data_IF_142752180960
#
_entry.id   IF_142752180960
#
_cell.length_a   1.000
_cell.length_b   1.000
_cell.length_c   1.000
_cell.angle_alpha   90.00
_cell.angle_beta   90.00
_cell.angle_gamma   90.00
#
_symmetry.space_group_name_H-M   'P 1'
#
loop_
_entity.id
_entity.type
_entity.pdbx_description
1 polymer ?
#
# COMPACT_ATOMS: atom_id res chain seq x y z
N UNK A 1 -11.62 -18.20 54.32
CA UNK A 1 -11.08 -18.94 52.79
C UNK A 1 -9.51 -18.33 53.03
N UNK A 2 -8.27 -19.04 53.45
CA UNK A 2 -6.78 -18.43 53.62
C UNK A 2 -6.64 -17.86 52.05
N UNK A 3 -6.46 -16.44 52.31
CA UNK A 3 -5.90 -16.09 50.91
C UNK A 3 -4.40 -16.66 49.90
N UNK A 4 -4.07 -17.40 50.14
CA UNK A 4 -3.14 -18.19 50.30
C UNK A 4 -3.20 -19.26 49.40
N UNK A 5 -4.48 -20.05 49.62
CA UNK A 5 -5.42 -21.17 49.07
C UNK A 5 -6.29 -20.49 47.61
N UNK A 6 -6.86 -19.38 47.97
CA UNK A 6 -7.47 -18.37 46.80
C UNK A 6 -6.56 -18.55 45.77
N UNK A 7 -5.19 -17.29 45.81
CA UNK A 7 -3.58 -17.04 45.13
C UNK A 7 -3.31 -18.42 44.45
N UNK A 8 -3.19 -19.51 44.95
CA UNK A 8 -2.97 -20.86 44.20
C UNK A 8 -3.79 -21.38 43.06
N UNK A 9 -5.15 -21.17 43.75
CA UNK A 9 -6.27 -21.33 42.72
C UNK A 9 -6.11 -20.52 41.34
N UNK A 10 -6.09 -19.32 41.66
CA UNK A 10 -5.59 -18.57 41.03
C UNK A 10 -4.69 -19.04 39.66
N UNK A 11 -3.38 -19.08 40.10
CA UNK A 11 -2.60 -19.12 39.59
C UNK A 11 -2.77 -20.60 38.74
N UNK A 12 -3.64 -21.46 39.33
CA UNK A 12 -3.36 -23.00 38.80
C UNK A 12 -4.61 -22.82 37.53
N UNK A 13 -5.35 -22.06 37.47
CA UNK A 13 -6.61 -21.84 36.83
C UNK A 13 -5.66 -20.98 35.66
N UNK A 14 -5.00 -20.29 36.02
CA UNK A 14 -4.29 -19.37 34.64
C UNK A 14 -3.02 -20.19 33.77
N UNK A 15 -2.78 -21.24 34.59
CA UNK A 15 -1.44 -22.39 33.64
C UNK A 15 -3.02 -23.72 33.63
N UNK A 16 -4.18 -23.61 33.28
CA UNK A 16 -4.82 -24.21 32.56
C UNK A 16 -5.76 -24.09 32.07
N UNK A 17 -6.01 -22.82 31.32
CA UNK A 17 -6.20 -22.24 30.07
C UNK A 17 -5.76 -22.50 29.26
N UNK A 18 -6.73 -23.45 28.67
CA UNK A 18 -6.10 -23.73 27.03
C UNK A 18 -6.74 -23.02 26.21
N UNK A 19 -5.03 -21.93 26.00
CA UNK A 19 -6.16 -21.13 24.45
C UNK A 19 -6.30 -22.16 23.39
N UNK A 20 -7.38 -21.95 22.73
CA UNK A 20 -8.01 -22.80 21.57
C UNK A 20 -7.45 -21.86 20.72
N UNK A 21 -6.67 -22.33 19.47
CA UNK A 21 -6.34 -21.75 18.38
C UNK A 21 -7.64 -21.66 17.29
N UNK A 22 -8.38 -21.05 16.53
CA UNK A 22 -9.74 -20.94 16.17
C UNK A 22 -9.19 -21.17 14.68
N UNK A 23 -9.44 -22.09 13.73
CA UNK A 23 -9.41 -22.50 12.46
C UNK A 23 -10.46 -21.62 11.98
N UNK A 24 -10.32 -20.92 10.79
CA UNK A 24 -11.25 -20.01 10.03
C UNK A 24 -12.51 -21.06 9.15
N UNK A 25 -11.48 -22.25 9.06
CA UNK A 25 -12.40 -23.17 7.94
C UNK A 25 -13.24 -24.31 8.66
N UNK A 26 -12.71 -24.25 10.64
CA UNK A 26 -14.40 -24.64 11.24
C UNK A 26 -15.42 -23.85 11.11
N UNK A 27 -15.49 -22.99 10.03
CA UNK A 27 -16.63 -22.42 10.18
C UNK A 27 -17.09 -21.90 8.68
N UNK A 28 -16.28 -22.66 7.62
CA UNK A 28 -16.76 -22.85 6.29
C UNK A 28 -18.22 -23.50 5.63
N UNK A 29 -18.62 -24.06 6.43
CA UNK A 29 -19.95 -25.22 6.73
C UNK A 29 -20.89 -23.52 6.70
N UNK A 30 -20.58 -22.60 7.63
CA UNK A 30 -21.45 -21.54 7.91
C UNK A 30 -21.49 -20.69 6.82
N UNK A 31 -20.56 -20.32 6.24
CA UNK A 31 -20.70 -19.58 4.36
C UNK A 31 -20.85 -20.52 2.75
N UNK A 32 -21.24 -21.89 3.22
CA UNK A 32 -21.39 -22.23 2.53
C UNK A 32 -22.03 -22.19 1.17
N UNK A 33 -23.21 -21.34 1.34
CA UNK A 33 -24.03 -20.57 0.26
C UNK A 33 -24.07 -19.54 0.34
N UNK A 34 -22.61 -18.73 0.07
CA UNK A 34 -22.32 -18.05 -0.30
C UNK A 34 -21.73 -17.41 -1.86
N UNK A 35 -22.40 -16.48 -2.31
CA UNK A 35 -21.75 -16.67 -3.97
C UNK A 35 -21.47 -15.13 -3.92
N UNK A 36 -19.74 -15.23 -4.84
CA UNK A 36 -18.93 -14.03 -5.34
C UNK A 36 -19.99 -13.30 -5.68
N UNK A 37 -19.51 -11.47 -5.21
CA UNK A 37 -19.65 -10.63 -5.53
C UNK A 37 -19.04 -9.80 -6.10
N UNK A 38 -19.80 -8.76 -7.26
CA UNK A 38 -18.91 -7.80 -7.77
C UNK A 38 -18.22 -6.61 -6.65
N UNK A 39 -17.30 -6.01 -6.55
CA UNK A 39 -16.65 -5.12 -6.11
C UNK A 39 -16.09 -4.04 -7.60
N UNK A 40 -16.69 -2.95 -6.93
CA UNK A 40 -16.29 -1.62 -8.34
C UNK A 40 -15.50 -0.74 -7.14
N UNK A 41 -13.92 -0.75 -7.05
CA UNK A 41 -13.63 0.98 -7.21
C UNK A 41 -13.13 1.81 -7.94
N UNK A 42 -13.92 2.84 -8.56
CA UNK A 42 -13.95 3.67 -9.57
C UNK A 42 -13.44 4.95 -9.03
N UNK A 43 -12.08 4.93 -9.23
CA UNK A 43 -11.62 6.12 -8.58
C UNK A 43 -10.83 7.20 -9.42
N UNK A 44 -11.22 7.92 -9.75
CA UNK A 44 -10.59 9.43 -10.09
C UNK A 44 -9.39 10.24 -9.92
N UNK A 45 -8.32 10.67 -10.29
CA UNK A 45 -6.99 11.44 -10.01
C UNK A 45 -7.34 12.78 -10.59
N UNK A 46 -7.48 13.53 -10.11
CA UNK A 46 -8.04 14.95 -10.98
C UNK A 46 -6.07 15.81 -11.30
N UNK A 47 -5.64 15.19 -9.90
CA UNK A 47 -3.65 16.09 -9.95
C UNK A 47 -3.30 15.09 -10.90
N UNK A 48 -3.15 14.22 -11.49
CA UNK A 48 -2.64 13.29 -12.24
C UNK A 48 -3.86 13.46 -14.04
N UNK A 49 -4.45 14.13 -13.89
CA UNK A 49 -5.53 13.93 -15.00
C UNK A 49 -5.74 12.48 -15.45
N UNK A 50 -6.29 11.68 -14.60
CA UNK A 50 -5.97 10.14 -14.87
C UNK A 50 -7.79 9.56 -13.75
N UNK A 51 -7.81 8.15 -14.02
CA UNK A 51 -8.55 7.40 -12.97
C UNK A 51 -8.22 5.98 -13.51
N UNK A 52 -8.36 5.33 -12.53
CA UNK A 52 -7.89 3.76 -12.24
C UNK A 52 -9.16 3.46 -11.46
N UNK A 53 -9.55 2.00 -11.94
CA UNK A 53 -10.63 1.58 -11.99
C UNK A 53 -10.36 -0.14 -11.32
N UNK A 54 -10.61 -0.33 -10.52
CA UNK A 54 -10.52 -2.01 -9.65
C UNK A 54 -11.87 -2.03 -10.06
N UNK A 55 -12.12 -3.96 -10.41
CA UNK A 55 -13.27 -4.83 -10.69
C UNK A 55 -12.72 -5.99 -9.82
N UNK A 56 -13.11 -6.45 -8.66
CA UNK A 56 -12.88 -7.59 -8.21
C UNK A 56 -13.83 -8.37 -8.25
N UNK A 57 -13.81 -9.70 -7.93
CA UNK A 57 -14.60 -10.32 -7.87
C UNK A 57 -14.25 -10.60 -5.72
N UNK A 58 -15.37 -10.88 -5.20
CA UNK A 58 -15.41 -11.23 -3.84
C UNK A 58 -14.98 -12.80 -3.40
N UNK A 59 -14.22 -13.23 -2.98
CA UNK A 59 -13.59 -14.18 -2.32
C UNK A 59 -13.87 -14.95 -0.58
N UNK A 60 -14.41 -15.87 -0.50
CA UNK A 60 -14.59 -16.64 1.10
C UNK A 60 -12.90 -16.63 1.64
N UNK A 61 -12.80 -16.82 2.98
CA UNK A 61 -11.59 -16.06 3.85
C UNK A 61 -10.99 -17.59 3.47
N UNK A 62 -11.90 -18.94 3.44
CA UNK A 62 -11.25 -19.71 3.18
C UNK A 62 -11.05 -20.43 2.11
N UNK A 63 -10.83 -19.66 0.59
CA UNK A 63 -10.62 -20.04 -0.50
C UNK A 63 -9.32 -20.45 -0.60
N UNK A 64 -8.78 -22.09 -0.45
CA UNK A 64 -7.75 -22.53 -0.75
C UNK A 64 -7.33 -23.00 -1.94
N UNK A 65 -7.85 -22.07 -3.12
CA UNK A 65 -7.09 -22.05 -4.35
C UNK A 65 -6.20 -20.57 -4.43
N UNK A 66 -6.63 -19.73 -3.54
CA UNK A 66 -6.14 -18.43 -3.37
C UNK A 66 -4.56 -18.58 -2.79
N UNK A 67 -4.89 -19.05 -1.46
CA UNK A 67 -3.63 -19.53 -0.94
C UNK A 67 -3.60 -20.86 -0.65
N UNK A 68 -2.81 -21.26 -1.22
CA UNK A 68 -2.08 -22.91 -1.97
C UNK A 68 -0.94 -23.46 -0.80
N UNK A 69 -0.28 -22.24 -0.49
CA UNK A 69 0.93 -23.05 -0.46
C UNK A 69 1.79 -23.62 -1.34
N UNK A 70 1.90 -23.07 -2.22
CA UNK A 70 2.58 -23.37 -3.36
C UNK A 70 3.05 -22.44 -4.68
N UNK A 71 4.28 -22.33 -4.61
CA UNK A 71 5.31 -21.59 -5.38
C UNK A 71 4.85 -21.71 -6.89
N UNK A 72 3.85 -20.66 -7.59
CA UNK A 72 3.14 -21.03 -9.04
C UNK A 72 4.18 -20.57 -9.84
N UNK A 73 5.15 -19.46 -9.46
CA UNK A 73 5.87 -18.31 -10.48
C UNK A 73 7.09 -19.05 -10.32
N UNK A 74 7.64 -19.77 -9.60
CA UNK A 74 9.14 -20.24 -9.16
C UNK A 74 10.08 -18.86 -8.99
N UNK A 75 9.44 -17.75 -7.76
CA UNK A 75 10.43 -17.00 -7.34
C UNK A 75 10.41 -17.28 -5.75
N UNK A 76 10.21 -18.20 -5.23
CA UNK A 76 10.61 -18.45 -3.77
C UNK A 76 11.59 -18.05 -3.36
N UNK A 77 12.57 -18.69 -4.05
CA UNK A 77 14.12 -18.62 -3.86
C UNK A 77 15.23 -18.65 -4.32
N UNK A 78 16.30 -18.26 -3.99
CA UNK A 78 17.02 -17.49 -4.86
C UNK A 78 17.40 -19.27 -5.37
N UNK A 79 18.12 -18.78 -6.88
CA UNK A 79 19.14 -19.69 -7.75
C UNK A 79 20.42 -19.24 -8.39
N UNK A 80 21.25 -19.83 -8.56
CA UNK A 80 22.51 -19.64 -8.81
C UNK A 80 22.81 -20.37 -10.06
N UNK A 81 23.43 -19.75 -11.36
CA UNK A 81 24.32 -20.00 -12.45
C UNK A 81 25.70 -20.24 -12.39
N UNK A 82 25.54 -21.95 -12.64
CA UNK A 82 26.66 -22.74 -12.68
C UNK A 82 28.17 -22.25 -13.89
N UNK A 83 27.25 -21.57 -14.74
CA UNK A 83 28.09 -21.29 -16.10
C UNK A 83 29.12 -19.95 -15.59
N UNK A 84 28.31 -19.30 -15.73
CA UNK A 84 28.81 -18.04 -15.18
C UNK A 84 28.88 -17.51 -14.04
N UNK A 85 28.17 -17.69 -13.26
CA UNK A 85 29.03 -17.74 -11.40
C UNK A 85 27.91 -16.57 -10.86
N UNK A 86 26.77 -16.58 -11.53
CA UNK A 86 25.84 -15.02 -10.81
C UNK A 86 24.42 -16.09 -10.43
N UNK A 87 24.39 -14.85 -9.27
CA UNK A 87 22.95 -15.26 -8.84
C UNK A 87 21.83 -14.54 -9.17
N UNK A 88 20.82 -15.34 -8.85
CA UNK A 88 19.49 -14.87 -9.31
C UNK A 88 18.71 -14.73 -8.49
N UNK A 89 17.07 -14.10 -8.83
CA UNK A 89 16.43 -13.93 -6.89
C UNK A 89 15.17 -15.09 -7.38
N UNK A 90 15.01 -15.32 -8.68
CA UNK A 90 13.96 -16.44 -9.46
C UNK A 90 14.98 -17.61 -10.76
N UNK A 91 13.53 -18.37 -10.54
CA UNK A 91 13.86 -19.68 -11.72
C UNK A 91 13.88 -19.28 -12.96
N UNK A 92 12.99 -18.06 -12.85
CA UNK A 92 13.07 -17.72 -14.48
C UNK A 92 13.82 -16.73 -14.82
N UNK A 93 14.16 -15.76 -13.95
CA UNK A 93 15.42 -15.15 -14.49
C UNK A 93 16.81 -15.52 -14.28
N UNK A 94 17.04 -16.38 -13.42
CA UNK A 94 18.05 -17.27 -13.93
C UNK A 94 18.20 -17.98 -15.68
N UNK A 95 16.81 -19.09 -15.01
CA UNK A 95 17.14 -19.55 -16.89
C UNK A 95 17.18 -19.26 -17.93
N UNK A 96 16.49 -17.71 -18.04
CA UNK A 96 16.53 -16.85 -19.00
C UNK A 96 17.91 -16.27 -19.69
N UNK A 97 18.87 -15.82 -18.61
CA UNK A 97 20.31 -15.29 -18.69
C UNK A 97 21.59 -16.49 -18.46
N UNK A 98 20.76 -17.66 -17.94
CA UNK A 98 21.97 -18.53 -17.91
C UNK A 98 22.35 -19.09 -19.10
N UNK A 99 22.66 -19.37 -20.14
CA UNK A 99 22.86 -19.57 -21.56
C UNK A 99 23.03 -21.63 -21.64
N UNK A 100 22.93 -22.03 -20.05
CA UNK A 100 22.37 -23.00 -20.34
C UNK A 100 21.58 -23.61 -18.88
N UNK A 101 20.52 -24.90 -19.27
CA UNK A 101 19.50 -24.98 -17.86
C UNK A 101 20.22 -25.25 -16.72
N UNK A 102 21.44 -24.65 -15.87
CA UNK A 102 22.14 -25.36 -15.03
C UNK A 102 21.70 -24.49 -13.82
N UNK A 103 20.57 -23.90 -13.55
CA UNK A 103 20.46 -23.20 -12.76
C UNK A 103 19.98 -24.12 -11.37
N UNK A 104 21.11 -23.39 -10.49
CA UNK A 104 20.25 -24.30 -8.73
C UNK A 104 20.22 -23.52 -8.03
N UNK A 105 19.20 -24.42 -7.43
CA UNK A 105 18.65 -23.43 -5.61
C UNK A 105 19.57 -23.72 -5.10
N UNK A 106 19.50 -22.26 -4.27
CA UNK A 106 20.11 -22.13 -3.26
C UNK A 106 19.79 -21.42 -2.07
N UNK A 107 19.36 -21.87 -0.93
CA UNK A 107 18.58 -21.52 -0.34
C UNK A 107 18.58 -20.56 0.56
N UNK A 108 19.62 -19.76 0.23
CA UNK A 108 20.81 -18.82 1.36
C UNK A 108 21.50 -17.62 0.62
N UNK A 109 20.83 -16.10 1.10
CA UNK A 109 21.64 -15.20 0.10
C UNK A 109 22.37 -14.44 0.92
N UNK A 110 23.02 -13.12 0.66
CA UNK A 110 23.87 -12.83 0.94
C UNK A 110 24.24 -11.41 0.51
N UNK A 111 23.92 -10.44 0.51
CA UNK A 111 24.45 -9.13 0.54
C UNK A 111 25.37 -8.24 1.20
N UNK A 112 26.54 -8.21 -0.39
CA UNK A 112 27.60 -7.39 -0.02
C UNK A 112 27.60 -5.74 -0.34
N UNK A 113 28.72 -5.35 -0.40
CA UNK A 113 29.19 -3.94 -0.48
C UNK A 113 29.37 -4.57 -1.80
N UNK A 114 29.13 -3.25 -3.25
CA UNK A 114 29.48 -3.41 -4.52
C UNK A 114 30.91 -3.59 -4.64
N UNK A 115 31.79 -2.84 -3.41
CA UNK A 115 33.67 -2.25 -3.57
C UNK A 115 34.10 -3.87 -3.33
N UNK A 116 33.45 -5.16 -2.44
CA UNK A 116 33.97 -6.16 -1.74
C UNK A 116 33.08 -7.44 -2.54
N UNK A 117 32.81 -7.14 -3.95
CA UNK A 117 32.12 -8.54 -4.87
C UNK A 117 32.84 -7.96 -6.27
N UNK A 118 33.97 -9.24 -6.46
CA UNK A 118 34.74 -9.47 -7.76
C UNK A 118 34.25 -10.89 -8.30
N UNK A 119 32.88 -10.87 -8.27
CA UNK A 119 32.12 -11.93 -8.90
C UNK A 119 30.34 -11.75 -8.90
N UNK A 120 30.14 -10.58 -8.40
CA UNK A 120 28.55 -10.13 -8.73
C UNK A 120 28.30 -9.81 -10.42
N UNK A 121 27.46 -10.03 -10.64
CA UNK A 121 26.62 -9.42 -12.16
C UNK A 121 26.48 -7.47 -11.56
N UNK A 122 27.47 -6.86 -12.39
CA UNK A 122 27.49 -5.36 -12.42
C UNK A 122 26.19 -4.68 -12.69
N UNK A 123 25.07 -5.24 -12.67
CA UNK A 123 23.88 -4.86 -13.33
C UNK A 123 22.52 -5.28 -12.67
N UNK A 124 22.80 -6.11 -11.49
CA UNK A 124 22.04 -6.82 -10.97
C UNK A 124 21.71 -6.96 -9.36
N UNK A 125 22.31 -6.20 -8.40
CA UNK A 125 22.95 -6.25 -6.93
C UNK A 125 24.23 -7.03 -6.80
N UNK A 126 24.78 -6.75 -5.39
CA UNK A 126 25.51 -7.37 -4.88
C UNK A 126 25.52 -8.84 -4.55
N UNK A 127 24.85 -9.40 -4.90
CA UNK A 127 24.08 -10.96 -4.40
C UNK A 127 24.72 -11.83 -4.54
N UNK A 128 25.11 -12.63 -3.17
CA UNK A 128 25.70 -14.26 -3.35
C UNK A 128 24.96 -15.05 -2.64
N UNK A 129 24.96 -15.81 -3.13
CA UNK A 129 23.85 -17.52 -3.02
C UNK A 129 24.64 -18.44 -2.32
N UNK A 130 24.42 -18.88 -1.58
CA UNK A 130 24.92 -20.92 -0.75
C UNK A 130 23.49 -21.71 -0.63
N UNK A 131 24.05 -22.58 -1.13
CA UNK A 131 23.02 -23.98 -0.82
C UNK A 131 22.99 -23.95 0.74
N UNK A 132 23.82 -23.71 1.82
CA UNK A 132 23.65 -24.19 2.87
C UNK A 132 24.01 -23.10 3.74
N UNK A 133 23.44 -22.72 4.82
CA UNK A 133 23.40 -21.84 6.15
C UNK A 133 25.28 -21.56 6.51
N UNK A 134 25.60 -22.64 6.65
CA UNK A 134 27.55 -22.57 6.96
C UNK A 134 28.35 -22.25 6.45
N UNK A 135 27.99 -22.97 4.74
CA UNK A 135 28.74 -21.92 3.55
C UNK A 135 28.53 -19.93 3.13
N UNK A 136 26.97 -19.95 3.45
CA UNK A 136 27.03 -18.56 3.54
C UNK A 136 27.82 -17.82 5.13
N UNK A 137 27.75 -18.31 6.01
CA UNK A 137 28.18 -17.71 7.49
C UNK A 137 30.14 -17.82 7.17
N UNK A 138 30.60 -18.93 6.67
CA UNK A 138 31.81 -19.13 5.85
C UNK A 138 32.04 -17.82 5.43
N UNK A 139 31.53 -18.01 4.21
CA UNK A 139 31.87 -17.15 2.91
C UNK A 139 31.58 -15.73 3.08
N UNK A 140 30.50 -15.71 3.85
CA UNK A 140 30.01 -14.23 3.23
C UNK A 140 30.27 -12.80 4.47
N UNK A 141 30.37 -11.86 4.61
CA UNK A 141 30.56 -10.97 5.72
C UNK A 141 29.39 -10.41 6.16
N UNK A 142 28.74 -10.06 5.49
CA UNK A 142 26.20 -9.56 5.67
C UNK A 142 25.73 -10.87 6.28
N UNK A 143 24.71 -10.63 6.44
CA UNK A 143 23.61 -11.19 7.56
C UNK A 143 23.28 -12.13 6.02
N UNK A 144 23.18 -13.55 6.27
CA UNK A 144 22.56 -14.53 6.00
C UNK A 144 21.24 -14.87 6.11
N UNK A 145 20.37 -14.60 4.99
CA UNK A 145 19.41 -14.66 4.97
C UNK A 145 18.54 -15.46 4.02
N UNK A 146 17.21 -16.18 4.43
CA UNK A 146 16.42 -17.30 3.87
C UNK A 146 15.02 -16.90 3.62
N UNK A 147 14.67 -17.54 1.88
CA UNK A 147 13.12 -17.34 2.38
C UNK A 147 12.50 -18.75 3.16
N UNK A 148 13.18 -19.77 3.47
CA UNK A 148 13.18 -20.84 3.54
C UNK A 148 12.96 -21.01 5.07
N UNK A 149 11.80 -20.07 5.64
CA UNK A 149 11.58 -19.64 7.48
C UNK A 149 10.63 -20.21 7.86
N UNK A 150 9.86 -21.46 7.27
CA UNK A 150 9.29 -22.24 7.88
C UNK A 150 7.64 -21.59 8.19
N UNK A 151 6.41 -22.37 8.85
CA UNK A 151 5.21 -22.10 9.31
C UNK A 151 5.19 -20.48 9.58
N UNK A 152 5.91 -20.17 10.58
CA UNK A 152 5.83 -19.08 11.41
C UNK A 152 6.38 -17.61 10.83
N UNK A 153 7.06 -17.94 9.16
CA UNK A 153 6.87 -17.15 8.46
C UNK A 153 8.68 -16.19 9.13
N UNK A 154 9.53 -16.57 9.50
CA UNK A 154 10.47 -15.97 10.28
C UNK A 154 11.92 -16.94 10.56
N UNK A 155 12.33 -16.42 9.84
CA UNK A 155 13.85 -17.22 10.15
C UNK A 155 14.68 -17.37 11.44
N UNK A 156 15.19 -18.55 11.85
CA UNK A 156 15.32 -18.82 13.26
C UNK A 156 16.43 -17.89 13.95
N UNK A 157 16.59 -17.58 14.91
CA UNK A 157 17.46 -16.49 15.32
C UNK A 157 17.82 -16.73 16.67
N UNK A 158 19.37 -17.21 17.11
CA UNK A 158 19.47 -17.84 18.09
C UNK A 158 20.45 -16.11 18.65
N UNK A 159 20.17 -15.92 19.67
CA UNK A 159 20.98 -14.38 19.93
C UNK A 159 22.25 -14.53 19.93
N UNK A 160 22.74 -15.20 20.86
CA UNK A 160 23.81 -15.29 21.75
C UNK A 160 24.56 -16.56 21.34
N UNK A 161 24.37 -17.53 20.22
CA UNK A 161 24.72 -18.69 19.54
C UNK A 161 25.26 -19.77 20.49
N UNK A 162 24.06 -20.21 21.85
CA UNK A 162 24.61 -20.93 22.72
C UNK A 162 23.65 -22.04 22.50
N UNK A 163 22.99 -21.95 21.04
CA UNK A 163 22.28 -23.43 21.00
C UNK A 163 20.80 -23.63 21.81
N UNK A 164 20.75 -22.57 22.84
CA UNK A 164 19.01 -23.10 23.10
C UNK A 164 18.57 -21.71 22.69
N UNK A 165 17.43 -21.81 22.34
CA UNK A 165 16.25 -20.78 21.77
C UNK A 165 15.51 -20.43 23.01
N UNK A 166 16.03 -19.72 24.40
CA UNK A 166 15.04 -19.38 25.35
C UNK A 166 15.01 -17.98 26.12
N UNK A 167 16.03 -17.01 25.07
CA UNK A 167 15.69 -15.25 25.63
C UNK A 167 14.75 -15.23 25.11
N UNK A 168 14.61 -14.03 26.26
CA UNK A 168 13.41 -13.30 25.86
C UNK A 168 13.36 -12.21 26.40
N UNK A 169 13.08 -11.24 25.12
CA UNK A 169 12.67 -10.03 25.06
C UNK A 169 13.27 -9.37 23.85
N UNK A 170 13.27 -7.84 23.74
CA UNK A 170 13.02 -7.20 22.44
C UNK A 170 15.16 -7.55 21.81
N UNK A 171 14.97 -8.42 20.55
CA UNK A 171 16.14 -8.86 20.16
C UNK A 171 16.20 -10.52 21.01
N UNK A 172 15.37 -10.63 21.19
CA UNK A 172 15.68 -12.41 22.40
C UNK A 172 15.15 -13.36 20.71
N UNK A 173 15.61 -14.58 20.68
CA UNK A 173 15.50 -16.13 19.97
C UNK A 173 14.09 -16.13 19.31
N UNK A 174 14.73 -16.65 18.24
CA UNK A 174 13.72 -17.11 17.02
C UNK A 174 13.86 -18.62 17.26
N UNK A 175 12.84 -19.68 17.64
CA UNK A 175 13.23 -20.91 17.44
C UNK A 175 13.06 -21.10 16.41
N UNK A 176 13.04 -22.64 15.47
CA UNK A 176 13.01 -23.09 14.24
C UNK A 176 11.45 -23.79 14.58
N UNK A 177 10.74 -23.94 13.32
CA UNK A 177 9.31 -24.36 13.62
C UNK A 177 9.43 -25.07 12.34
N UNK A 178 8.13 -25.62 12.03
CA UNK A 178 7.98 -26.85 10.72
C UNK A 178 8.40 -26.32 9.39
N UNK A 179 9.14 -26.76 8.68
CA UNK A 179 9.08 -26.51 7.28
C UNK A 179 10.63 -25.83 6.68
N UNK A 180 11.38 -24.90 8.13
CA UNK A 180 11.93 -24.48 8.23
C UNK A 180 13.50 -25.06 7.70
N UNK A 181 14.22 -24.62 6.79
CA UNK A 181 15.89 -25.37 6.08
C UNK A 181 15.04 -26.73 5.69
N UNK A 182 14.13 -26.90 4.88
CA UNK A 182 13.40 -27.86 4.22
C UNK A 182 13.98 -28.25 2.75
N UNK A 183 13.84 -27.35 2.12
CA UNK A 183 14.14 -26.49 0.75
C UNK A 183 12.78 -26.84 0.25
N UNK A 184 11.92 -26.77 0.35
CA UNK A 184 10.35 -26.71 -0.28
C UNK A 184 9.26 -25.62 0.88
N UNK A 185 9.13 -24.66 -0.39
CA UNK A 185 8.26 -23.80 -0.07
C UNK A 185 6.68 -24.53 0.58
N UNK A 186 6.95 -23.75 1.45
CA UNK A 186 6.02 -23.68 2.59
C UNK A 186 4.77 -23.00 2.68
N UNK A 187 3.54 -22.84 3.35
CA UNK A 187 2.63 -21.45 3.43
C UNK A 187 3.32 -20.70 4.20
N UNK A 188 2.92 -19.35 4.50
CA UNK A 188 3.59 -18.11 5.26
C UNK A 188 4.86 -18.13 4.79
N UNK A 189 6.01 -18.33 4.14
CA UNK A 189 6.99 -18.26 3.75
C UNK A 189 6.85 -17.34 2.81
N UNK A 190 8.09 -16.51 2.54
CA UNK A 190 7.98 -15.33 1.88
C UNK A 190 8.03 -16.23 0.05
N UNK A 191 7.43 -14.79 -0.47
CA UNK A 191 7.17 -15.28 -2.24
C UNK A 191 6.56 -17.11 -2.73
N UNK A 192 5.42 -17.28 -1.65
CA UNK A 192 4.96 -18.83 -1.67
C UNK A 192 3.52 -18.53 -2.62
N UNK A 193 2.80 -17.20 -1.68
CA UNK A 193 1.29 -17.15 -2.08
C UNK A 193 0.95 -15.55 -2.18
N UNK A 194 1.70 -14.86 -2.79
CA UNK A 194 2.06 -13.27 -2.74
C UNK A 194 1.12 -12.85 -3.78
N UNK A 195 1.01 -11.86 -3.75
CA UNK A 195 0.11 -10.64 -4.26
C UNK A 195 0.06 -11.00 -5.88
N UNK A 196 1.40 -10.91 -6.42
CA UNK A 196 0.99 -11.35 -7.95
C UNK A 196 0.70 -12.59 -8.89
N UNK A 197 0.45 -13.55 -7.85
CA UNK A 197 -0.26 -14.86 -8.13
C UNK A 197 -1.77 -14.65 -7.92
N UNK A 198 -2.06 -14.12 -6.35
CA UNK A 198 -3.28 -13.87 -5.76
C UNK A 198 -4.34 -13.03 -6.92
N UNK A 199 -3.56 -12.14 -7.38
CA UNK A 199 -4.75 -10.52 -7.87
C UNK A 199 -4.73 -11.22 -8.94
N UNK A 200 -4.48 -12.29 -9.87
CA UNK A 200 -5.23 -12.59 -11.38
C UNK A 200 -6.16 -13.08 -11.37
N UNK A 201 -6.28 -14.05 -9.90
CA UNK A 201 -7.25 -14.81 -10.06
C UNK A 201 -8.32 -14.28 -9.19
N UNK A 202 -8.47 -12.85 -8.64
CA UNK A 202 -9.69 -11.74 -8.46
C UNK A 202 -10.03 -10.96 -9.05
N UNK A 203 -8.88 -10.13 -10.15
CA UNK A 203 -9.46 -9.62 -11.15
C UNK A 203 -10.50 -10.11 -12.01
N UNK A 204 -11.10 -8.76 -12.39
CA UNK A 204 -12.22 -8.88 -13.64
C UNK A 204 -10.62 -8.11 -14.49
N UNK A 205 -10.41 -8.60 -15.41
CA UNK A 205 -9.27 -7.97 -16.52
C UNK A 205 -9.62 -7.71 -17.51
N UNK A 206 -11.04 -9.09 -18.01
CA UNK A 206 -11.68 -9.09 -19.36
C UNK A 206 -12.80 -8.92 -19.31
N UNK A 207 -13.90 -8.90 -20.28
CA UNK A 207 -15.26 -9.29 -20.48
C UNK A 207 -16.27 -8.38 -19.76
N UNK A 208 -15.61 -6.91 -19.45
CA UNK A 208 -16.11 -5.85 -19.10
C UNK A 208 -16.00 -4.56 -19.99
N UNK A 209 -16.95 -3.75 -19.72
CA UNK A 209 -16.82 -2.37 -20.72
C UNK A 209 -16.87 -1.77 -19.70
N UNK A 210 -15.83 -0.47 -19.74
CA UNK A 210 -16.13 0.38 -18.45
C UNK A 210 -15.79 1.73 -19.65
N UNK A 211 -16.41 2.69 -18.44
CA UNK A 211 -16.49 4.09 -19.13
C UNK A 211 -16.69 4.91 -18.43
N UNK A 212 -16.39 6.58 -18.18
CA UNK A 212 -16.42 7.60 -17.75
C UNK A 212 -16.90 8.88 -18.74
N UNK A 213 -17.65 9.26 -18.16
CA UNK A 213 -18.37 10.39 -19.18
C UNK A 213 -18.24 11.55 -18.27
N UNK A 214 -17.88 12.66 -19.12
CA UNK A 214 -18.08 13.65 -18.50
C UNK A 214 -18.68 15.37 -19.96
N UNK A 215 -19.97 15.10 -19.41
CA UNK A 215 -20.90 15.93 -20.60
C UNK A 215 -20.80 15.65 -22.16
N UNK A 216 -20.61 15.59 -23.15
CA UNK A 216 -20.31 14.72 -24.07
C UNK A 216 -19.33 13.98 -24.23
N UNK A 217 -18.08 13.85 -23.64
CA UNK A 217 -16.66 13.62 -23.69
C UNK A 217 -17.05 12.28 -22.84
N UNK A 218 -16.31 11.18 -23.48
CA UNK A 218 -16.58 9.97 -23.45
C UNK A 218 -15.08 9.24 -23.15
N UNK A 219 -14.57 8.60 -22.57
CA UNK A 219 -13.35 7.91 -21.91
C UNK A 219 -13.52 6.31 -21.48
N UNK A 220 -13.13 5.78 -22.69
CA UNK A 220 -13.12 4.11 -22.77
C UNK A 220 -11.57 3.79 -21.76
N UNK A 221 -11.55 2.42 -20.95
CA UNK A 221 -10.92 1.91 -20.50
C UNK A 221 -10.84 0.37 -20.95
N UNK A 222 -8.94 0.52 -20.72
CA UNK A 222 -8.65 -1.01 -20.83
C UNK A 222 -7.80 -1.43 -19.97
N UNK A 223 -7.97 -2.42 -19.43
CA UNK A 223 -7.29 -3.41 -18.69
C UNK A 223 -5.53 -3.79 -19.00
N UNK A 224 -4.76 -3.06 -17.41
CA UNK A 224 -3.32 -2.87 -17.50
C UNK A 224 -2.55 -3.98 -16.44
N UNK A 225 -2.20 -4.84 -16.37
CA UNK A 225 -1.48 -5.44 -15.38
C UNK A 225 -0.86 -4.59 -14.31
N UNK A 226 0.15 -3.60 -14.94
CA UNK A 226 0.91 -2.58 -14.17
C UNK A 226 -0.12 -1.33 -13.45
N UNK A 227 -1.19 -1.41 -13.93
CA UNK A 227 -2.47 -0.47 -13.75
C UNK A 227 -2.47 -0.55 -12.23
N UNK A 228 -2.40 0.17 -10.91
CA UNK A 228 -2.48 1.14 -9.86
C UNK A 228 -1.12 0.05 -9.21
N UNK A 229 -0.54 0.79 -8.21
CA UNK A 229 0.57 0.06 -7.74
C UNK A 229 0.41 0.47 -6.21
N UNK A 230 0.93 -0.53 -5.32
CA UNK A 230 0.87 0.01 -3.67
C UNK A 230 2.39 -0.39 -3.50
N UNK A 231 3.33 0.23 -1.81
CA UNK A 231 4.45 -0.04 -1.63
C UNK A 231 4.20 -1.73 -0.51
N UNK A 232 5.03 -2.77 -0.68
CA UNK A 232 5.00 -3.96 0.04
C UNK A 232 6.34 -3.85 0.83
N UNK A 233 6.11 -3.93 2.43
CA UNK A 233 7.25 -3.63 2.92
C UNK A 233 7.84 -5.02 3.57
N UNK A 234 8.72 -6.05 3.24
CA UNK A 234 8.98 -6.91 3.58
C UNK A 234 9.72 -7.28 5.05
N UNK A 235 10.04 -5.98 5.17
CA UNK A 235 10.38 -6.12 7.16
C UNK A 235 9.78 -5.81 7.79
N UNK A 236 9.51 -6.13 9.21
CA UNK A 236 8.73 -5.67 10.09
C UNK A 236 9.40 -4.45 10.61
N UNK A 237 10.22 -3.41 10.53
CA UNK A 237 10.81 -2.62 11.00
C UNK A 237 11.15 -1.68 9.23
N UNK A 238 10.02 -0.82 8.64
CA UNK A 238 10.26 -0.59 7.27
C UNK A 238 11.64 0.32 7.26
N UNK A 239 11.97 -0.49 6.43
CA UNK A 239 13.34 0.34 5.76
C UNK A 239 13.03 0.83 4.06
N UNK A 240 13.55 1.62 4.15
CA UNK A 240 13.17 2.18 2.64
C UNK A 240 13.84 2.15 1.07
N UNK A 241 15.02 1.12 1.68
CA UNK A 241 15.53 0.46 0.51
C UNK A 241 14.89 -1.08 0.46
N UNK A 242 14.01 -1.78 1.43
CA UNK A 242 13.76 -2.59 1.21
C UNK A 242 12.21 -2.91 0.92
N UNK A 243 11.56 -1.39 0.28
CA UNK A 243 10.13 -1.56 -0.15
C UNK A 243 9.90 -1.89 -1.34
N UNK A 244 9.15 -2.71 -1.98
CA UNK A 244 8.76 -3.14 -3.59
C UNK A 244 7.57 -2.48 -3.70
N UNK A 245 7.51 -2.12 -4.83
CA UNK A 245 5.89 -2.25 -5.38
C UNK A 245 5.40 -2.88 -6.51
N UNK A 246 4.19 -3.30 -5.87
CA UNK A 246 3.58 -4.05 -6.34
C UNK A 246 2.43 -3.65 -7.20
N UNK A 247 2.52 -4.20 -8.47
CA UNK A 247 1.00 -3.72 -9.49
C UNK A 247 0.16 -4.18 -9.13
N UNK A 248 -0.89 -4.25 -8.47
CA UNK A 248 -2.07 -4.62 -8.25
C UNK A 248 -2.84 -4.69 -9.81
N UNK A 249 -2.59 -4.44 -10.52
CA UNK A 249 -4.02 -4.20 -12.11
C UNK A 249 -4.84 -3.32 -12.09
N UNK A 250 -5.13 -2.90 -13.29
CA UNK A 250 -6.59 -2.24 -12.91
C UNK A 250 -6.58 -1.83 -14.44
N UNK A 251 -8.15 -1.39 -14.37
CA UNK A 251 -8.69 -0.73 -15.72
C UNK A 251 -8.20 1.17 -15.75
N UNK A 252 -7.09 1.34 -16.49
CA UNK A 252 -6.92 2.68 -17.03
C UNK A 252 -7.63 3.48 -18.42
N UNK A 253 -7.37 4.46 -18.53
CA UNK A 253 -7.88 5.29 -19.66
C UNK A 253 -7.27 4.49 -20.85
N UNK A 254 -7.96 4.68 -21.60
CA UNK A 254 -7.38 4.23 -23.01
C UNK A 254 -7.15 5.05 -23.69
N UNK A 255 -5.54 5.26 -23.99
CA UNK A 255 -4.93 6.40 -24.96
C UNK A 255 -6.00 6.95 -26.52
N UNK A 256 -6.17 5.62 -26.51
CA UNK A 256 -6.78 5.72 -27.96
C UNK A 256 -8.54 6.45 -28.02
N UNK A 257 -8.85 6.11 -27.09
CA UNK A 257 -10.21 6.59 -26.89
C UNK A 257 -10.89 7.11 -25.64
N UNK A 258 -10.17 8.01 -24.95
CA UNK A 258 -10.08 8.97 -24.13
C UNK A 258 -10.45 10.42 -24.23
N UNK A 259 -11.52 11.08 -24.58
CA UNK A 259 -11.27 12.59 -24.66
C UNK A 259 -11.91 13.02 -23.55
N UNK A 260 -12.09 12.88 -22.17
CA UNK A 260 -12.57 12.73 -21.14
C UNK A 260 -10.74 13.64 -19.95
N UNK A 261 -10.98 14.93 -19.72
CA UNK A 261 -10.20 15.85 -18.57
C UNK A 261 -11.02 15.27 -17.29
N UNK A 262 -9.73 14.53 -16.62
CA UNK A 262 -10.46 14.68 -15.10
C UNK A 262 -9.99 15.41 -13.83
N UNK A 263 -10.33 16.84 -14.46
CA UNK A 263 -9.77 17.64 -13.49
C UNK A 263 -10.92 18.92 -13.76
N UNK A 264 -11.89 18.18 -14.58
CA UNK A 264 -13.38 19.29 -14.36
C UNK A 264 -13.83 19.41 -12.85
N UNK A 265 -13.51 20.47 -12.41
CA UNK A 265 -13.87 20.48 -10.81
C UNK A 265 -15.54 21.05 -10.57
N UNK A 266 -16.06 20.74 -9.63
CA UNK A 266 -17.39 20.70 -9.53
C UNK A 266 -18.10 20.70 -10.27
N UNK A 267 -17.89 19.89 -11.40
CA UNK A 267 -19.17 19.13 -12.49
C UNK A 267 -19.00 17.87 -12.38
N UNK A 268 -20.49 16.93 -12.66
CA UNK A 268 -20.84 15.86 -12.49
C UNK A 268 -20.00 15.09 -13.54
N UNK A 269 -19.44 13.97 -13.12
CA UNK A 269 -18.84 12.76 -13.88
C UNK A 269 -19.76 11.20 -13.81
N UNK A 270 -20.19 10.69 -15.06
CA UNK A 270 -20.91 9.59 -14.89
C UNK A 270 -19.39 8.32 -15.02
N UNK A 271 -20.06 6.68 -14.63
CA UNK A 271 -19.37 5.94 -14.22
C UNK A 271 -20.49 5.24 -15.33
N UNK A 272 -19.59 3.95 -15.83
CA UNK A 272 -20.40 3.06 -16.69
C UNK A 272 -20.22 1.84 -16.72
N UNK A 273 -20.18 0.76 -15.97
CA UNK A 273 -19.85 -0.69 -16.19
C UNK A 273 -20.55 -1.72 -16.68
N UNK A 274 -20.56 -2.77 -17.24
CA UNK A 274 -21.35 -3.73 -18.00
C UNK A 274 -20.28 -4.65 -18.29
N UNK A 275 -20.08 -6.45 -17.86
CA UNK A 275 -20.00 -6.81 -17.32
C UNK A 275 -20.74 -8.32 -18.93
N UNK A 276 -19.94 -9.17 -19.06
CA UNK A 276 -20.68 -10.13 -20.35
C UNK A 276 -21.44 -11.16 -19.17
N UNK A 277 -22.04 -11.72 -19.78
CA UNK A 277 -22.59 -13.05 -19.48
C UNK A 277 -21.24 -14.24 -19.26
N UNK A 278 -20.37 -14.71 -19.96
CA UNK A 278 -19.39 -15.30 -19.49
C UNK A 278 -18.40 -15.15 -18.66
N UNK A 279 -18.26 -13.76 -17.76
CA UNK A 279 -17.75 -13.35 -16.99
C UNK A 279 -18.50 -13.81 -15.36
N UNK A 280 -19.75 -14.80 -15.46
CA UNK A 280 -20.27 -14.96 -14.51
C UNK A 280 -21.06 -13.79 -13.56
N UNK A 281 -20.71 -12.35 -14.25
CA UNK A 281 -21.15 -11.42 -13.64
C UNK A 281 -22.81 -10.24 -14.43
N UNK A 282 -22.47 -11.04 -15.54
CA UNK A 282 -23.76 -10.62 -16.26
C UNK A 282 -25.33 -9.98 -15.83
N UNK A 283 -25.35 -10.71 -14.68
CA UNK A 283 -26.96 -10.59 -14.06
C UNK A 283 -27.05 -9.12 -13.92
N UNK A 284 -26.20 -8.45 -13.51
CA UNK A 284 -25.99 -6.69 -12.85
C UNK A 284 -26.43 -6.26 -14.04
N UNK A 285 -26.40 -6.61 -15.01
CA UNK A 285 -25.98 -5.62 -16.49
C UNK A 285 -25.69 -4.39 -16.17
N UNK A 286 -25.79 -3.27 -16.49
CA UNK A 286 -25.15 -1.91 -16.90
C UNK A 286 -25.11 -1.71 -15.12
N UNK A 287 -24.11 -1.19 -14.78
CA UNK A 287 -24.18 -0.55 -13.73
C UNK A 287 -23.42 0.82 -13.83
N UNK A 288 -23.71 1.81 -13.08
CA UNK A 288 -23.69 3.39 -13.34
C UNK A 288 -23.42 3.88 -11.83
N UNK A 289 -22.79 5.12 -11.62
CA UNK A 289 -22.89 6.26 -10.65
C UNK A 289 -22.72 7.64 -11.11
N UNK A 290 -23.14 8.29 -10.55
CA UNK A 290 -22.30 9.71 -10.67
C UNK A 290 -21.47 10.63 -9.63
N UNK A 291 -20.86 11.20 -9.72
CA UNK A 291 -20.07 11.67 -8.54
C UNK A 291 -19.66 13.29 -9.39
N UNK A 292 -19.49 14.07 -8.28
CA UNK A 292 -18.81 15.84 -8.51
C UNK A 292 -17.14 16.07 -8.17
N UNK A 293 -16.56 16.04 -8.66
CA UNK A 293 -15.13 16.18 -8.33
C UNK A 293 -15.20 17.51 -7.03
N UNK A 294 -14.45 17.28 -6.66
CA UNK A 294 -14.33 18.17 -5.79
C UNK A 294 -12.48 18.90 -5.58
N UNK A 295 -12.59 20.21 -5.55
CA UNK A 295 -11.01 20.97 -5.24
C UNK A 295 -10.21 20.37 -3.94
N UNK A 296 -8.91 20.75 -4.65
CA UNK A 296 -7.90 20.30 -4.07
C UNK A 296 -8.10 21.36 -2.68
N UNK A 297 -7.31 20.62 -1.70
CA UNK A 297 -6.62 21.52 -0.44
C UNK A 297 -5.59 22.90 -1.61
N UNK A 298 -4.94 23.97 -0.97
CA UNK A 298 -4.05 25.19 -1.29
C UNK A 298 -3.24 25.18 0.25
N UNK A 299 -2.38 24.89 -0.41
CA UNK A 299 -0.71 25.28 0.75
C UNK A 299 -0.58 26.91 0.70
N UNK A 300 0.00 27.05 1.75
CA UNK A 300 -0.19 28.52 2.08
C UNK A 300 1.29 28.86 3.44
N UNK A 301 1.83 29.52 2.92
CA UNK A 301 2.93 30.45 4.25
C UNK A 301 1.78 31.11 5.34
N UNK A 302 2.47 30.49 6.49
CA UNK A 302 1.81 30.90 7.65
C UNK A 302 1.66 31.86 8.38
N UNK A 303 2.91 33.45 7.36
CA UNK A 303 3.08 34.75 7.38
C UNK A 303 1.55 35.20 6.76
N UNK A 304 0.98 34.54 5.80
CA UNK A 304 -0.14 35.16 5.30
C UNK A 304 -1.68 34.30 5.58
N UNK A 305 -1.48 33.79 6.83
CA UNK A 305 -2.76 33.34 7.46
C UNK A 305 -4.45 34.52 7.48
N UNK A 306 -4.06 35.41 8.03
CA UNK A 306 -4.89 36.40 7.92
C UNK A 306 -5.64 36.88 6.57
N UNK A 307 -4.56 36.99 5.64
CA UNK A 307 -5.04 36.90 4.00
C UNK A 307 -6.02 36.06 3.57
N UNK A 308 -5.90 34.54 3.99
CA UNK A 308 -6.31 32.97 3.45
C UNK A 308 -7.55 33.38 4.69
N UNK A 309 -7.76 33.81 6.04
CA UNK A 309 -9.02 33.66 6.56
C UNK A 309 -10.32 34.97 6.18
N UNK A 310 -9.17 36.05 5.37
CA UNK A 310 -9.79 37.57 4.77
C UNK A 310 -10.45 36.30 3.11
N UNK A 311 -10.36 36.12 2.91
CA UNK A 311 -10.95 34.95 1.59
C UNK A 311 -12.39 34.59 1.64
N UNK A 312 -12.33 34.09 2.97
CA UNK A 312 -13.45 33.90 3.57
C UNK A 312 -15.56 34.31 3.45
N UNK A 313 -14.80 35.51 3.11
CA UNK A 313 -15.60 36.61 3.00
C UNK A 313 -16.06 37.06 1.02
N UNK A 314 -14.92 36.45 0.79
CA UNK A 314 -14.89 37.12 -0.74
C UNK A 314 -16.01 35.54 -1.66
N UNK A 315 -16.81 36.72 -2.52
CA UNK A 315 -17.42 35.71 -4.03
C UNK A 315 -17.06 35.29 -4.18
N UNK A 316 -15.62 35.17 -4.34
CA UNK A 316 -14.96 34.13 -5.11
C UNK A 316 -14.17 33.27 -4.68
N UNK A 317 -14.44 32.97 -3.54
CA UNK A 317 -13.67 32.25 -2.80
C UNK A 317 -12.71 31.66 -2.90
N UNK A 318 -12.77 30.22 -3.57
CA UNK A 318 -11.52 29.74 -4.61
C UNK A 318 -10.29 30.78 -4.89
N UNK A 319 -10.71 31.12 -5.66
CA UNK A 319 -9.67 32.08 -6.95
C UNK A 319 -9.22 33.68 -5.84
N UNK A 320 -9.74 33.55 -4.52
CA UNK A 320 -8.86 34.34 -3.12
C UNK A 320 -7.92 33.39 -3.12
N UNK A 321 -8.22 32.32 -2.60
CA UNK A 321 -7.35 31.08 -1.69
C UNK A 321 -6.07 30.76 -2.74
N UNK A 322 -6.46 30.72 -3.98
CA UNK A 322 -5.12 30.19 -4.97
C UNK A 322 -4.40 31.55 -5.39
N UNK A 323 -4.90 32.98 -5.43
CA UNK A 323 -3.94 33.70 -5.34
C UNK A 323 -2.73 33.63 -4.05
N UNK A 324 -2.62 32.75 -3.19
CA UNK A 324 -1.95 32.38 -1.56
C UNK A 324 -1.46 31.18 -1.88
N UNK A 325 -1.33 30.41 -3.19
CA UNK A 325 -0.66 29.19 -2.96
C UNK A 325 0.74 29.03 -2.99
N UNK A 326 1.29 28.36 -2.42
CA UNK A 326 2.92 28.42 -2.08
C UNK A 326 2.99 27.09 -2.97
N UNK A 327 3.59 27.18 -3.83
CA UNK A 327 4.54 25.97 -4.64
C UNK A 327 6.01 25.81 -4.17
N UNK A 328 6.50 26.47 -3.62
CA UNK A 328 7.88 26.31 -2.88
C UNK A 328 7.71 25.11 -2.04
N UNK A 329 9.52 24.58 -2.33
CA UNK A 329 9.78 23.59 -1.63
C UNK A 329 9.86 24.09 -0.04
N UNK A 330 9.29 23.33 1.14
CA UNK A 330 9.91 23.86 2.20
C UNK A 330 11.06 23.20 2.91
N UNK A 331 11.90 24.36 4.08
CA UNK A 331 12.87 24.11 4.75
C UNK A 331 12.90 24.24 6.27
N UNK A 332 12.89 22.68 6.85
CA UNK A 332 12.83 22.97 8.33
C UNK A 332 14.29 22.28 8.68
N UNK A 333 14.54 23.39 10.47
CA UNK A 333 16.35 22.78 10.97
C UNK A 333 15.59 21.22 11.57
N UNK A 334 16.77 20.11 11.23
CA UNK A 334 16.75 19.06 12.49
C UNK A 334 16.36 19.87 13.78
N UNK A 335 15.20 19.12 14.11
CA UNK A 335 14.74 19.16 15.70
C UNK A 335 13.73 20.27 15.81
N UNK A 336 13.26 20.95 14.71
CA UNK A 336 11.86 21.96 14.91
C UNK A 336 10.98 21.34 15.34
N UNK A 337 10.54 21.54 16.84
CA UNK A 337 9.53 20.79 16.92
C UNK A 337 7.88 21.49 16.81
N UNK A 338 8.29 23.19 15.87
CA UNK A 338 7.05 23.63 15.06
C UNK A 338 6.74 23.73 14.24
N UNK A 339 7.93 22.71 13.37
CA UNK A 339 7.67 22.37 11.74
C UNK A 339 6.59 21.76 11.34
N UNK A 340 5.58 22.60 10.41
CA UNK A 340 3.95 22.07 10.39
C UNK A 340 4.09 22.50 8.21
N UNK A 341 3.17 22.01 7.78
CA UNK A 341 2.50 22.39 6.69
C UNK A 341 0.95 23.14 6.68
N UNK A 342 0.91 24.24 6.51
CA UNK A 342 -0.39 24.87 6.32
C UNK A 342 -0.97 24.94 4.94
N UNK A 343 -2.42 24.32 5.37
CA UNK A 343 -3.28 23.87 4.09
C UNK A 343 -5.01 24.82 4.30
N UNK A 344 -5.68 24.88 3.68
CA UNK A 344 -6.82 25.83 3.31
C UNK A 344 -7.57 24.58 2.49
N UNK A 345 -9.06 24.37 2.64
CA UNK A 345 -9.69 24.25 1.47
C UNK A 345 -11.30 24.72 1.41
N UNK A 346 -11.86 24.47 0.62
CA UNK A 346 -13.45 25.02 0.95
C UNK A 346 -14.63 24.17 1.85
N UNK A 347 -15.34 24.63 2.57
CA UNK A 347 -16.22 23.97 3.38
C UNK A 347 -16.85 22.62 2.56
N UNK A 348 -17.25 22.55 1.46
CA UNK A 348 -17.37 21.23 1.16
C UNK A 348 -16.57 19.89 1.02
N UNK A 349 -15.20 20.43 1.21
CA UNK A 349 -14.05 19.33 1.44
C UNK A 349 -13.15 19.47 2.96
N UNK A 350 -14.29 19.20 3.97
CA UNK A 350 -13.60 18.96 5.52
C UNK A 350 -12.74 17.63 5.78
N UNK A 351 -12.83 16.79 4.87
CA UNK A 351 -11.99 15.29 5.00
C UNK A 351 -10.85 15.48 4.02
N UNK A 352 -9.77 14.91 5.46
CA UNK A 352 -8.52 15.01 4.36
C UNK A 352 -7.98 13.15 4.29
N UNK A 353 -7.03 12.73 3.41
CA UNK A 353 -6.47 11.72 3.62
C UNK A 353 -4.70 12.48 3.51
N UNK A 354 -3.83 12.71 4.49
CA UNK A 354 -2.84 13.21 4.50
C UNK A 354 -1.44 11.95 4.54
N UNK A 355 -0.49 12.09 3.24
CA UNK A 355 0.21 11.15 3.28
C UNK A 355 1.48 11.09 2.61
N UNK A 356 2.75 11.26 3.93
CA UNK A 356 3.66 11.48 4.08
C UNK A 356 4.61 10.21 2.66
N UNK A 357 5.85 10.74 1.96
CA UNK A 357 6.60 10.29 1.16
C UNK A 357 8.23 10.43 1.53
N UNK A 358 8.77 9.39 1.45
CA UNK A 358 10.55 9.22 2.17
C UNK A 358 10.97 9.60 0.28
N UNK A 359 11.70 10.23 -0.12
CA UNK A 359 12.60 10.84 -1.00
C UNK A 359 13.60 9.19 -1.07
N UNK A 360 13.49 8.19 -1.70
CA UNK A 360 14.71 7.01 -1.93
C UNK A 360 15.58 7.55 -3.23
N UNK A 361 16.87 7.65 -2.58
CA UNK A 361 17.75 8.46 -3.48
C UNK A 361 18.88 7.48 -4.49
N UNK A 362 18.64 5.90 -3.80
CA UNK A 362 19.00 5.29 -4.31
C UNK A 362 18.39 4.45 -6.28
N UNK A 363 17.15 4.65 -5.73
CA UNK A 363 16.01 4.71 -6.69
C UNK A 363 15.60 5.59 -7.39
N UNK A 364 15.76 6.53 -6.91
CA UNK A 364 15.31 7.93 -7.51
C UNK A 364 13.68 8.02 -7.48
N UNK A 365 13.03 7.79 -6.27
CA UNK A 365 12.08 7.44 -6.67
C UNK A 365 11.02 7.92 -4.74
N UNK A 366 10.10 8.40 -4.80
CA UNK A 366 9.39 8.48 -3.34
C UNK A 366 8.60 7.35 -3.01
N UNK A 367 8.89 7.02 -1.90
CA UNK A 367 8.07 5.81 -0.86
C UNK A 367 7.38 6.02 -0.07
N UNK A 368 6.05 5.33 0.14
CA UNK A 368 4.73 5.61 1.05
C UNK A 368 5.71 5.28 2.12
N UNK A 369 5.44 6.62 3.62
CA UNK A 369 6.02 6.22 4.84
C UNK A 369 4.65 5.85 5.60
N UNK A 370 3.73 7.00 5.80
CA UNK A 370 2.96 7.28 6.64
C UNK A 370 1.88 7.98 5.91
N UNK A 371 0.70 7.67 6.37
CA UNK A 371 -0.71 8.44 6.21
C UNK A 371 -1.73 8.34 6.91
N UNK A 372 -2.42 9.08 6.89
CA UNK A 372 -3.34 9.26 7.83
C UNK A 372 -4.62 9.90 7.79
N UNK A 373 -5.76 9.39 8.26
CA UNK A 373 -6.94 10.09 7.65
C UNK A 373 -6.93 11.39 8.76
N UNK A 374 -7.61 12.71 8.45
CA UNK A 374 -7.35 14.19 8.97
C UNK A 374 -9.09 14.39 8.70
N UNK A 375 -9.37 15.01 9.49
CA UNK A 375 -10.81 16.43 8.86
C UNK A 375 -10.97 17.68 10.03
N UNK A 376 -11.29 18.59 9.49
CA UNK A 376 -11.97 19.52 10.09
C UNK A 376 -13.02 19.20 11.01
N UNK A 377 -12.63 19.31 12.69
CA UNK A 377 -13.39 18.82 13.77
C UNK A 377 -14.34 20.23 13.74
N UNK A 378 -16.33 20.30 14.00
CA UNK A 378 -17.01 20.71 14.03
C UNK A 378 -16.73 21.88 15.37
N UNK A 379 -15.33 21.32 16.13
CA UNK A 379 -15.05 22.12 17.60
C UNK A 379 -14.28 23.57 17.15
N UNK A 380 -14.93 24.09 15.93
CA UNK A 380 -15.47 25.24 15.86
C UNK A 380 -14.32 26.71 15.27
N UNK A 381 -12.67 25.84 15.04
CA UNK A 381 -11.63 27.12 14.97
C UNK A 381 -11.10 26.66 13.54
N UNK A 382 -11.50 25.44 12.86
CA UNK A 382 -10.73 25.33 11.55
C UNK A 382 -11.70 26.00 10.12
N UNK A 383 -13.38 25.33 10.84
CA UNK A 383 -14.09 26.76 9.91
C UNK A 383 -14.19 27.92 10.06
N UNK A 384 -14.32 28.50 8.83
CA UNK A 384 -14.17 30.07 8.96
C UNK A 384 -15.04 30.32 8.04
N UNK A 385 -16.30 31.40 8.62
CA UNK A 385 -17.36 32.17 7.98
C UNK A 385 -18.47 30.62 7.16
N UNK A 386 -18.16 29.53 7.65
CA UNK A 386 -18.70 28.31 6.76
C UNK A 386 -18.35 28.19 5.65
N UNK A 387 -17.24 29.05 4.92
CA UNK A 387 -16.71 29.14 3.09
C UNK A 387 -15.21 28.12 3.46
N UNK A 388 -14.71 28.15 4.22
CA UNK A 388 -13.07 27.63 4.28
C UNK A 388 -12.81 26.50 5.41
N UNK A 389 -11.80 25.79 5.23
CA UNK A 389 -11.66 25.06 6.49
C UNK A 389 -9.90 25.27 6.78
N UNK A 390 -9.18 25.58 7.53
CA UNK A 390 -7.81 25.60 8.07
C UNK A 390 -7.15 24.68 8.79
N UNK A 391 -6.14 23.70 8.04
CA UNK A 391 -5.55 22.86 8.71
C UNK A 391 -3.92 22.96 8.57
N UNK A 392 -3.38 22.08 9.33
CA UNK A 392 -2.04 21.98 9.29
C UNK A 392 -1.73 20.68 9.65
N UNK A 393 -1.00 19.79 8.78
CA UNK A 393 0.18 18.62 9.47
C UNK A 393 1.44 19.24 10.37
N UNK A 394 1.26 17.88 11.33
CA UNK A 394 2.76 18.11 12.11
C UNK A 394 3.88 17.96 11.01
N UNK A 395 5.06 18.19 11.17
CA UNK A 395 5.92 17.76 10.71
C UNK A 395 7.15 17.17 11.62
N UNK A 396 7.26 16.12 11.77
CA UNK A 396 8.94 15.52 12.33
C UNK A 396 9.52 15.83 11.47
N UNK A 397 10.28 17.17 12.26
CA UNK A 397 11.80 17.54 11.62
C UNK A 397 12.83 16.28 11.77
N UNK A 398 13.17 15.12 11.66
CA UNK A 398 14.36 14.53 11.92
C UNK A 398 14.97 13.73 10.53
N UNK A 399 15.72 13.39 10.11
CA UNK A 399 15.62 12.66 9.24
C UNK A 399 15.91 11.37 9.38
N UNK A 400 15.69 10.32 7.98
CA UNK A 400 14.93 9.18 7.97
C UNK A 400 16.27 7.84 8.65
N UNK A 401 16.86 7.20 9.77
CA UNK A 401 18.19 6.62 9.34
C UNK A 401 17.81 5.75 8.57
N UNK A 402 19.38 4.46 8.39
CA UNK A 402 20.76 4.33 8.42
C UNK A 402 21.52 5.50 8.11
N UNK A 403 22.43 5.60 8.42
CA UNK A 403 23.52 6.68 7.85
C UNK A 403 23.99 7.36 6.87
N UNK A 404 22.83 7.84 5.79
CA UNK A 404 22.82 8.92 5.14
C UNK A 404 21.64 8.73 5.10
N UNK A 405 20.70 9.04 6.06
CA UNK A 405 19.17 9.40 6.24
C UNK A 405 18.40 10.30 5.12
N UNK A 406 17.39 9.90 3.86
CA UNK A 406 16.91 10.78 3.31
C UNK A 406 16.38 12.25 4.13
N UNK A 407 16.77 13.06 3.42
CA UNK A 407 16.52 14.75 4.03
C UNK A 407 15.34 15.20 3.27
N UNK A 408 14.97 14.57 2.09
CA UNK A 408 13.67 15.14 1.39
C UNK A 408 12.64 14.09 1.29
N UNK A 409 11.45 15.00 1.90
CA UNK A 409 10.07 14.35 1.40
C UNK A 409 9.40 15.00 0.90
N UNK A 410 8.01 14.31 1.06
CA UNK A 410 6.97 14.98 0.46
C UNK A 410 5.83 14.98 0.48
N UNK A 411 4.75 15.59 1.12
CA UNK A 411 3.17 15.17 1.45
C UNK A 411 2.18 15.64 0.37
N UNK A 412 1.25 14.88 0.26
CA UNK A 412 0.34 14.43 -0.72
C UNK A 412 -0.84 14.76 0.05
N UNK A 413 -1.59 14.98 0.25
CA UNK A 413 -3.07 15.91 1.04
C UNK A 413 -4.52 16.14 0.34
N UNK A 414 -5.26 14.77 0.16
CA UNK A 414 -6.09 14.52 -0.78
C UNK A 414 -7.56 15.45 -0.06
N UNK A 415 -8.32 16.01 -0.64
CA UNK A 415 -10.19 16.08 -0.69
C UNK A 415 -11.00 14.91 -1.38
N UNK A 416 -11.54 14.66 -1.00
CA UNK A 416 -12.55 13.74 -1.52
C UNK A 416 -14.00 14.31 -2.15
N UNK A 417 -14.54 13.24 -3.44
CA UNK A 417 -15.92 13.77 -4.06
C UNK A 417 -16.77 13.14 -3.03
N UNK A 418 -18.40 13.19 -3.04
CA UNK A 418 -19.20 12.97 -1.55
C UNK A 418 -19.20 11.46 -2.42
N UNK A 419 -19.11 10.90 -2.76
CA UNK A 419 -19.28 9.36 -3.34
C UNK A 419 -18.21 8.17 -2.16
N UNK A 420 -16.70 8.70 -3.07
CA UNK A 420 -15.48 8.01 -2.58
C UNK A 420 -15.63 8.62 -0.82
N UNK A 421 -15.49 9.53 -0.15
CA UNK A 421 -15.66 10.31 1.03
C UNK A 421 -16.06 8.71 2.01
N UNK A 422 -17.61 8.89 1.57
CA UNK A 422 -18.30 7.81 1.94
C UNK A 422 -17.38 6.29 2.09
N UNK A 423 -17.33 5.73 0.93
CA UNK A 423 -16.49 4.67 1.37
C UNK A 423 -15.67 5.01 1.62
N UNK A 424 -14.45 6.05 1.68
CA UNK A 424 -13.24 5.61 2.49
C UNK A 424 -13.44 5.89 4.01
N UNK A 425 -13.97 6.82 4.19
CA UNK A 425 -14.06 6.86 5.96
C UNK A 425 -14.59 6.08 6.83
N UNK A 426 -15.89 5.70 6.05
CA UNK A 426 -16.84 4.78 6.88
C UNK A 426 -16.55 3.14 7.13
N UNK A 427 -15.46 2.34 7.07
CA UNK A 427 -14.84 0.95 6.86
C UNK A 427 -15.93 -0.02 7.01
N UNK A 428 -16.77 0.31 8.32
CA UNK A 428 -16.88 -0.60 9.50
C UNK A 428 -18.66 -0.77 9.71
N UNK A 429 -19.58 -0.67 8.34
CA UNK A 429 -20.60 -0.69 7.84
C UNK A 429 -20.59 -2.22 6.48
N UNK A 430 -21.22 -2.93 6.55
CA UNK A 430 -21.65 -3.10 4.51
C UNK A 430 -21.43 -2.50 3.79
N UNK A 431 -21.05 -2.82 2.76
CA UNK A 431 -20.73 -2.30 1.33
C UNK A 431 -21.09 -2.29 0.80
N UNK A 432 -22.42 -3.26 0.87
CA UNK A 432 -23.66 -2.81 -0.29
C UNK A 432 -24.67 -2.01 0.58
N UNK A 433 -23.90 -1.22 1.51
CA UNK A 433 -25.29 0.06 2.04
C UNK A 433 -25.67 0.88 0.62
N UNK A 434 -26.90 1.18 0.83
CA UNK A 434 -27.36 1.90 -0.17
C UNK A 434 -26.78 3.48 -0.39
N UNK A 435 -26.75 3.70 1.07
CA UNK A 435 -26.35 5.16 1.59
C UNK A 435 -24.92 5.46 0.98
N UNK A 436 -23.90 4.27 1.06
CA UNK A 436 -22.60 4.76 0.86
C UNK A 436 -21.80 4.29 -0.37
N UNK A 437 -22.33 2.94 -0.76
CA UNK A 437 -22.13 2.61 -2.34
C UNK A 437 -23.25 3.42 -3.11
N UNK A 438 -22.37 4.69 -4.00
CA UNK A 438 -23.21 5.04 -4.99
C UNK A 438 -23.31 4.30 -6.73
N UNK A 439 -22.93 3.04 -6.63
CA UNK A 439 -22.92 2.22 -7.55
C UNK A 439 -24.60 1.61 -7.64
N UNK A 440 -25.00 1.32 -8.56
CA UNK A 440 -26.52 0.86 -8.94
C UNK A 440 -26.62 0.32 -10.28
N UNK A 441 -26.74 -1.10 -10.06
CA UNK A 441 -27.17 -2.04 -11.41
C UNK A 441 -28.06 -1.71 -11.58
N UNK A 442 -28.85 -2.82 -13.04
CA UNK A 442 -29.94 -2.04 -13.53
C UNK A 442 -31.08 -2.32 -13.29
N UNK A 443 -31.36 -2.66 -12.30
CA UNK A 443 -32.47 -2.79 -11.14
C UNK A 443 -32.47 -1.67 -10.06
N UNK A 444 -31.81 -0.83 -9.51
CA UNK A 444 -31.44 0.40 -8.89
C UNK A 444 -30.98 -0.11 -7.58
N UNK A 445 -30.39 -1.45 -7.83
CA UNK A 445 -29.72 -1.94 -6.15
C UNK A 445 -28.17 -1.97 -5.96
N UNK A 446 -28.12 -1.89 -5.11
CA UNK A 446 -26.48 -1.02 -5.00
C UNK A 446 -25.61 -2.53 -4.99
N UNK A 447 -24.41 -2.18 -5.64
CA UNK A 447 -23.23 -3.02 -6.07
C UNK A 447 -22.06 -2.61 -5.22
N UNK A 448 -21.20 -3.39 -4.42
CA UNK A 448 -20.54 -3.06 -3.78
C UNK A 448 -18.87 -2.23 -4.13
N UNK A 449 -18.73 -1.05 -3.46
CA UNK A 449 -17.64 -0.03 -3.83
C UNK A 449 -18.42 1.26 -3.89
N UNK A 450 -17.34 1.97 -5.14
CA UNK A 450 -18.04 3.39 -5.39
C UNK A 450 -17.53 3.49 -6.24
N UNK A 451 -17.73 4.87 -7.11
CA UNK A 451 -17.30 5.85 -7.98
C UNK A 451 -16.97 7.31 -7.20
N UNK A 452 -15.97 7.87 -7.45
CA UNK A 452 -15.79 9.24 -7.05
C UNK A 452 -13.92 9.66 -7.50
N UNK A 453 -13.99 10.24 -6.43
CA UNK A 453 -12.78 11.23 -6.82
C UNK A 453 -11.57 11.27 -5.51
N UNK A 454 -10.39 11.46 -5.81
CA UNK A 454 -9.36 11.86 -4.70
C UNK A 454 -8.72 13.10 -5.63
N UNK A 455 -8.96 14.16 -4.95
CA UNK A 455 -7.97 15.84 -5.42
C UNK A 455 -7.03 16.18 -4.92
N UNK A 456 -5.69 15.69 -4.84
CA UNK A 456 -4.89 16.40 -4.37
C UNK A 456 -3.96 17.36 -4.42
N UNK A 457 -2.74 17.55 -4.08
CA UNK A 457 -1.72 18.87 -4.25
C UNK A 457 -0.78 18.18 -3.09
N UNK A 458 0.56 17.83 -3.73
CA UNK A 458 1.98 17.93 -3.43
C UNK A 458 2.46 18.65 -2.64
N UNK A 459 2.97 18.87 -1.13
CA UNK A 459 3.77 19.45 -0.89
C UNK A 459 5.72 19.12 -0.46
N UNK A 460 6.56 19.67 -0.87
CA UNK A 460 7.91 19.04 -0.70
C UNK A 460 8.56 19.83 0.45
N UNK A 461 9.58 19.22 1.19
CA UNK A 461 10.14 19.68 2.41
C UNK A 461 11.41 18.71 2.15
N UNK A 462 12.45 20.09 2.90
CA UNK A 462 13.48 19.89 3.02
C UNK A 462 14.24 19.48 4.88
N UNK A 463 14.84 18.50 5.27
CA UNK A 463 15.33 18.39 6.61
C UNK A 463 16.52 19.08 6.95
N UNK A 464 16.92 20.14 6.94
CA UNK A 464 18.37 20.86 6.98
C UNK A 464 19.03 20.58 8.06
N UNK A 465 20.75 20.04 8.04
CA UNK A 465 21.15 19.73 9.23
C UNK A 465 21.87 20.94 9.93
N UNK A 466 21.81 20.93 11.63
CA UNK A 466 22.72 22.01 11.71
C UNK A 466 23.87 22.57 11.33
N UNK A 467 24.75 21.79 10.51
CA UNK A 467 25.82 22.06 10.07
C UNK A 467 26.21 22.24 8.65
N UNK A 468 25.47 22.76 8.10
CA UNK A 468 25.11 23.14 6.39
C UNK A 468 25.51 24.79 6.45
N UNK A 469 26.00 24.84 7.13
CA UNK A 469 26.82 26.87 7.24
C UNK A 469 28.10 26.40 7.51
N UNK A 470 28.89 26.35 6.29
CA UNK A 470 30.19 26.53 6.02
C UNK A 470 30.46 27.09 4.50
#
# INVERSE_FOLDING_TARGET
>A
MNKKFLLIHIFVFYFIACEKDLDITDFSSDFSFYNSELRIEALMLPAQNTAIIRIDKSVPLDEVSLYNCIDDDNDWNYYYCADDSVSYKSLDECTNECNSSNCLLHLFSCEINEEECDTCSWDLSPLITFETKEECIESCRGDCVTDDVGEDGKQAYDSNNDGDYDDRGFGGDIAPDEGEGDGVPGCNELNVDEYDEILPEIHLDSLCTVKIQHGEEICSFIYSEIGGVFFDDKSRDFDVNDVETISYGAWIPDPLNCDVDFNHYDTEYLFSCECEEESGYGYYGKITATDTIRRPVIFYRDTVENNIISCSENPSTHSCLESFHNNDTLYFEEGDNSAKISYVSLIETIKYQAVQYIFDEENDRYVYYHGHRDGGTDSGNSIINNSICLMSEKVVAEKYPPFIGSDKFKYDIFTFSKGYENYYFFIQLDLSDPERTNLRDKNGNPVMGAFGAMSGRTKYFQILSNNDEN
#
